data_IF_577540681234
#
_entry.id   IF_577540681234
#
_cell.length_a   1.000
_cell.length_b   1.000
_cell.length_c   1.000
_cell.angle_alpha   90.00
_cell.angle_beta   90.00
_cell.angle_gamma   90.00
#
_symmetry.space_group_name_H-M   'P 1'
#
loop_
_entity.id
_entity.type
_entity.pdbx_description
1 polymer ?
#
# COMPACT_ATOMS: atom_id res chain seq x y z
N UNK A 1 -6.50 -8.88 3.87
CA UNK A 1 -7.52 -8.16 3.87
C UNK A 1 -7.02 -6.97 2.40
N UNK A 2 -6.09 -6.67 2.24
CA UNK A 2 -5.72 -6.38 0.73
C UNK A 2 -6.42 -6.69 -0.15
N UNK A 3 -6.68 -8.74 -0.55
CA UNK A 3 -7.00 -8.91 -1.69
C UNK A 3 -8.61 -8.76 -1.72
N UNK A 4 -9.47 -8.78 -0.07
CA UNK A 4 -10.80 -8.44 -0.59
C UNK A 4 -11.11 -6.97 -0.56
N UNK A 5 -10.59 -5.94 -0.20
CA UNK A 5 -10.72 -4.59 -0.33
C UNK A 5 -10.68 -4.04 -1.63
N UNK A 6 -9.71 -4.73 -2.15
CA UNK A 6 -9.35 -4.47 -3.71
C UNK A 6 -10.31 -4.69 -4.55
N UNK A 7 -10.96 -6.06 -4.48
CA UNK A 7 -12.18 -6.75 -4.91
C UNK A 7 -13.03 -5.97 -4.65
N UNK A 8 -14.09 -5.91 -3.95
CA UNK A 8 -14.37 -4.72 -3.62
C UNK A 8 -14.47 -3.30 -3.74
N UNK A 9 -13.22 -2.76 -3.99
CA UNK A 9 -13.07 -1.53 -4.48
C UNK A 9 -12.82 -1.34 -6.02
N UNK A 10 -12.03 -2.00 -6.67
CA UNK A 10 -11.40 -2.07 -8.01
C UNK A 10 -12.49 -1.41 -9.41
N UNK A 11 -13.90 -1.54 -9.06
CA UNK A 11 -14.54 -1.14 -9.76
C UNK A 11 -15.06 0.42 -9.42
N UNK A 12 -14.95 1.25 -8.37
CA UNK A 12 -15.60 2.21 -7.95
C UNK A 12 -14.45 3.37 -7.54
N UNK A 13 -12.88 2.62 -6.94
CA UNK A 13 -12.07 3.43 -6.56
C UNK A 13 -10.38 3.14 -7.61
N UNK A 14 -11.07 2.44 -8.23
CA UNK A 14 -9.36 1.45 -8.33
C UNK A 14 -8.50 0.51 -7.80
N UNK A 15 -9.12 0.65 -6.28
CA UNK A 15 -8.78 -0.02 -4.96
C UNK A 15 -7.46 0.31 -4.61
N UNK A 16 -6.77 1.63 -4.57
CA UNK A 16 -5.73 1.84 -3.75
C UNK A 16 -5.25 1.40 -2.74
N UNK A 17 -6.00 1.48 -1.62
CA UNK A 17 -5.80 1.58 -0.06
C UNK A 17 -4.66 1.67 0.30
N UNK A 18 -4.14 2.80 0.11
CA UNK A 18 -2.69 3.28 0.00
C UNK A 18 -1.89 4.31 -0.70
N UNK A 19 -1.68 5.60 0.45
CA UNK A 19 -0.43 6.54 -0.67
C UNK A 19 0.18 6.39 -1.46
N UNK A 20 0.93 5.10 -1.20
CA UNK A 20 2.28 4.62 -2.23
C UNK A 20 1.71 4.40 -3.51
N UNK A 21 0.80 3.58 -3.56
CA UNK A 21 0.35 3.18 -4.39
C UNK A 21 -0.44 4.31 -5.32
N UNK A 22 -1.37 4.60 -4.83
CA UNK A 22 -1.75 6.22 -5.34
C UNK A 22 -0.90 7.16 -5.67
N UNK A 23 0.30 6.69 -5.10
CA UNK A 23 1.31 7.85 -5.68
C UNK A 23 1.90 8.01 -6.93
N UNK A 24 2.21 6.14 -6.90
CA UNK A 24 2.86 5.21 -7.95
C UNK A 24 2.05 5.94 -9.35
N UNK A 25 0.90 5.31 -9.30
CA UNK A 25 -0.22 5.62 -10.80
C UNK A 25 -0.04 6.57 -10.51
N UNK A 26 -0.17 7.81 -10.10
CA UNK A 26 -0.22 9.23 -10.42
C UNK A 26 1.09 9.23 -11.23
N UNK A 27 2.25 9.16 -10.67
CA UNK A 27 3.43 9.51 -11.41
C UNK A 27 3.59 8.74 -12.67
N UNK A 28 2.81 7.38 -12.95
CA UNK A 28 2.11 6.79 -14.17
C UNK A 28 1.32 7.50 -15.08
N UNK A 29 1.01 8.74 -14.71
CA UNK A 29 -0.45 9.35 -15.42
C UNK A 29 -1.51 8.73 -15.38
N UNK A 30 -1.63 7.74 -14.49
CA UNK A 30 -3.40 7.04 -13.90
C UNK A 30 -3.80 7.53 -13.20
N UNK A 31 -3.66 8.99 -12.50
CA UNK A 31 -4.28 9.33 -11.46
C UNK A 31 -4.21 10.87 -12.03
N UNK A 32 -5.05 11.14 -11.80
CA UNK A 32 -5.02 13.43 -11.68
C UNK A 32 -4.42 13.97 -10.33
N UNK A 33 -3.28 14.52 -10.24
CA UNK A 33 -3.25 15.25 -9.17
C UNK A 33 -4.04 15.43 -7.67
N UNK A 34 -5.47 16.42 -7.90
CA UNK A 34 -6.57 16.29 -7.14
C UNK A 34 -7.22 15.34 -6.92
N UNK A 35 -7.26 13.98 -7.54
CA UNK A 35 -7.82 12.64 -7.50
C UNK A 35 -6.70 12.06 -6.14
N UNK A 36 -5.54 11.97 -6.54
CA UNK A 36 -4.36 11.72 -5.87
C UNK A 36 -4.21 12.47 -4.85
N UNK A 37 -4.66 13.70 -4.35
CA UNK A 37 -4.49 14.19 -2.86
C UNK A 37 -5.73 13.81 -2.26
N UNK A 38 -6.85 13.67 -2.95
CA UNK A 38 -8.29 13.61 -2.23
C UNK A 38 -7.82 11.86 -1.50
N UNK A 39 -7.61 11.33 -2.15
CA UNK A 39 -7.14 10.03 -1.95
C UNK A 39 -6.47 9.65 -0.77
N UNK A 40 -5.17 10.20 -0.82
CA UNK A 40 -4.18 10.00 0.23
C UNK A 40 -5.00 10.66 1.96
N UNK A 41 -5.82 11.83 1.50
CA UNK A 41 -6.24 12.55 2.85
C UNK A 41 -7.06 11.50 3.33
N UNK A 42 -8.49 10.83 1.81
CA UNK A 42 -9.42 9.92 2.80
C UNK A 42 -8.48 8.30 3.25
N UNK A 43 -7.42 8.20 2.56
CA UNK A 43 -6.95 7.08 3.08
C UNK A 43 -6.08 6.90 4.71
N UNK A 44 -5.55 8.32 5.00
CA UNK A 44 -5.63 8.83 6.05
C UNK A 44 -6.34 8.56 7.51
N UNK A 45 -7.59 9.24 6.90
CA UNK A 45 -8.58 9.63 7.68
C UNK A 45 -8.98 8.18 8.09
N UNK A 46 -9.29 7.64 7.25
CA UNK A 46 -9.87 5.94 7.22
C UNK A 46 -8.89 5.10 8.36
N UNK A 47 -7.52 5.25 8.34
CA UNK A 47 -6.76 4.48 8.83
C UNK A 47 -6.97 4.90 10.25
N UNK A 48 -6.70 6.22 10.54
CA UNK A 48 -7.00 7.10 11.82
C UNK A 48 -8.60 6.73 12.68
N UNK A 49 -9.27 6.45 11.93
CA UNK A 49 -10.55 5.94 12.18
C UNK A 49 -10.57 4.90 12.81
N UNK A 50 -9.98 3.82 11.47
CA UNK A 50 -9.77 2.44 12.14
C UNK A 50 -9.10 1.83 13.20
N UNK A 51 -8.40 2.48 13.11
CA UNK A 51 -7.27 1.95 14.79
C UNK A 51 -7.95 2.75 15.98
N UNK A 52 -8.80 3.87 15.83
CA UNK A 52 -9.34 4.57 16.77
C UNK A 52 -10.25 3.52 17.27
N UNK A 53 -11.15 2.81 16.76
CA UNK A 53 -12.24 1.66 16.89
C UNK A 53 -10.92 0.66 17.66
N UNK A 54 -10.07 0.22 17.12
CA UNK A 54 -9.56 -1.38 17.87
C UNK A 54 -9.12 -0.72 19.31
N UNK A 55 -8.64 0.69 19.68
CA UNK A 55 -8.52 1.02 20.66
C UNK A 55 -9.46 1.32 21.51
N UNK A 56 -10.39 1.57 20.98
CA UNK A 56 -12.19 1.48 21.89
C UNK A 56 -12.41 0.44 22.08
N UNK A 57 -12.34 -0.91 21.43
CA UNK A 57 -12.66 -1.98 22.00
C UNK A 57 -11.54 -2.92 22.79
N UNK A 58 -10.75 -2.31 22.52
CA UNK A 58 -9.20 -3.16 23.12
C UNK A 58 -8.17 -2.22 24.30
N UNK A 59 -8.54 -1.20 24.56
CA UNK A 59 -7.95 -0.14 25.60
C UNK A 59 -6.56 -0.69 25.77
N UNK A 60 -7.10 -1.65 27.11
CA UNK A 60 -5.55 -2.01 27.46
C UNK A 60 -4.38 -3.01 26.87
N UNK A 61 -5.02 -4.30 25.94
CA UNK A 61 -4.54 -4.73 25.31
C UNK A 61 -3.49 -3.76 24.07
N UNK A 62 -4.33 -2.80 23.34
CA UNK A 62 -3.72 -2.05 22.18
C UNK A 62 -2.17 -0.75 22.99
N UNK A 63 -2.99 -0.48 24.66
CA UNK A 63 -1.60 0.04 24.74
C UNK A 63 -0.55 -0.57 25.05
N UNK A 64 -0.49 -1.85 25.77
CA UNK A 64 0.32 -2.80 26.46
C UNK A 64 0.90 -3.59 24.95
N UNK A 65 0.57 -3.80 23.90
CA UNK A 65 0.99 -4.54 22.85
C UNK A 65 1.72 -3.06 21.66
N UNK A 66 1.34 -2.42 21.99
CA UNK A 66 2.78 -1.42 20.80
C UNK A 66 1.41 -0.60 20.00
N UNK A 67 -0.09 -0.64 20.52
CA UNK A 67 -0.69 0.11 19.29
C UNK A 67 -0.81 -0.49 17.95
N UNK A 68 -0.36 -1.32 17.32
CA UNK A 68 0.08 -1.97 16.03
C UNK A 68 0.81 -0.84 14.92
N UNK A 69 1.20 0.25 16.04
CA UNK A 69 2.53 0.96 15.48
C UNK A 69 3.38 0.64 14.24
N UNK A 70 3.98 1.28 13.63
CA UNK A 70 5.79 1.16 12.68
C UNK A 70 6.52 1.60 13.59
N UNK A 71 7.36 0.78 13.60
CA UNK A 71 8.81 1.59 14.27
C UNK A 71 10.10 0.40 14.10
N UNK A 72 11.26 1.08 13.94
CA UNK A 72 12.43 0.54 14.01
C UNK A 72 12.38 -0.70 15.27
N UNK A 73 12.61 -1.67 14.51
CA UNK A 73 12.94 -3.26 16.06
C UNK A 73 14.15 -2.72 16.47
N UNK A 74 14.78 -3.07 17.54
CA UNK A 74 16.23 -3.21 18.00
C UNK A 74 16.65 -4.56 17.22
N UNK A 75 18.03 -3.85 17.26
CA UNK A 75 19.27 -4.52 16.50
C UNK A 75 18.99 -4.16 15.15
N UNK A 76 18.33 -3.34 14.70
CA UNK A 76 18.14 -3.17 13.25
C UNK A 76 18.46 -1.12 12.91
N UNK A 77 19.22 -1.04 12.13
CA UNK A 77 19.69 0.97 11.95
C UNK A 77 18.42 1.14 10.85
N UNK A 78 18.28 2.23 11.43
CA UNK A 78 17.25 3.22 10.36
C UNK A 78 17.21 3.13 8.92
N UNK A 79 18.63 3.26 8.51
CA UNK A 79 19.29 2.69 6.73
C UNK A 79 18.61 1.02 7.08
N UNK A 80 18.70 0.38 7.42
CA UNK A 80 18.15 -1.09 7.10
C UNK A 80 16.76 -0.94 7.09
N UNK A 81 16.12 -0.40 8.26
CA UNK A 81 14.49 -0.07 7.81
C UNK A 81 13.97 0.65 6.76
N UNK A 82 14.66 1.51 6.33
CA UNK A 82 14.48 2.29 5.24
C UNK A 82 14.31 1.49 4.11
N UNK A 83 15.65 0.85 3.69
CA UNK A 83 16.03 -0.25 2.52
C UNK A 83 14.83 -1.04 2.81
N UNK A 84 14.63 -1.88 4.06
CA UNK A 84 13.37 -2.90 3.83
C UNK A 84 12.02 -2.60 3.51
N UNK A 85 11.75 -1.00 4.35
CA UNK A 85 9.94 -0.13 3.34
C UNK A 85 10.54 0.00 1.90
N UNK A 86 11.38 0.52 1.20
CA UNK A 86 11.90 0.82 -0.03
C UNK A 86 11.54 -0.73 -0.80
N UNK A 87 12.31 -1.62 -1.05
CA UNK A 87 12.11 -2.76 -1.61
C UNK A 87 10.68 -3.62 -1.14
N UNK A 88 10.31 -2.99 -0.18
CA UNK A 88 8.43 -4.40 0.14
C UNK A 88 7.74 -3.55 -0.61
N UNK A 89 7.84 -1.70 -0.70
CA UNK A 89 7.21 -1.19 -1.43
C UNK A 89 7.31 -1.36 -3.06
N UNK A 90 8.28 -1.72 -3.24
CA UNK A 90 8.44 -1.78 -4.42
C UNK A 90 8.07 -3.19 -5.21
N UNK A 91 8.15 -3.77 -4.74
CA UNK A 91 7.31 -5.24 -4.62
C UNK A 91 5.90 -5.23 -5.30
N UNK A 92 5.32 -4.09 -4.18
CA UNK A 92 3.91 -4.28 -3.98
C UNK A 92 3.53 -3.47 -5.07
N UNK A 93 3.76 -2.41 -5.15
CA UNK A 93 3.80 -1.44 -6.32
C UNK A 93 3.87 -1.84 -7.94
N UNK A 94 5.37 -2.65 -7.87
CA UNK A 94 5.40 -3.20 -9.15
C UNK A 94 4.69 -4.37 -9.78
N UNK A 95 3.61 -4.63 -8.57
CA UNK A 95 2.65 -6.25 -8.36
C UNK A 95 1.96 -4.90 -8.69
N UNK A 96 1.10 -4.31 -8.04
CA UNK A 96 0.04 -3.15 -8.87
C UNK A 96 -0.08 -2.54 -10.17
N UNK A 97 1.45 -2.15 -10.37
CA UNK A 97 1.31 -2.16 -12.09
C UNK A 97 1.17 -3.44 -13.05
N UNK A 98 1.64 -4.18 -12.89
CA UNK A 98 1.17 -5.39 -13.54
C UNK A 98 -0.24 -6.14 -13.65
N UNK A 99 -0.52 -5.85 -12.60
CA UNK A 99 -1.98 -6.24 -11.98
C UNK A 99 -3.02 -5.20 -12.79
N UNK A 100 -2.73 -4.13 -13.04
CA UNK A 100 -3.35 -3.40 -14.01
C UNK A 100 -3.85 -4.24 -15.65
N UNK A 101 -5.48 -3.63 -15.41
CA UNK A 101 -6.42 -4.05 -16.62
C UNK A 101 -6.20 -2.74 -17.91
N UNK A 102 -5.44 -3.25 -18.93
CA UNK A 102 -5.52 -1.84 -19.85
C UNK A 102 -6.92 -1.80 -20.85
N UNK A 103 -7.69 -2.50 -20.53
CA UNK A 103 -8.68 -2.49 -21.21
C UNK A 103 -10.31 -2.46 -20.07
N UNK A 104 -9.75 -2.00 -18.79
CA UNK A 104 -11.06 -1.87 -18.08
C UNK A 104 -10.38 -0.51 -16.96
N UNK A 105 -11.56 0.43 -16.69
CA UNK A 105 -11.46 1.18 -15.57
C UNK A 105 -12.63 1.54 -14.74
N UNK A 106 -12.28 2.03 -13.30
CA UNK A 106 -13.27 2.61 -12.60
C UNK A 106 -13.83 3.20 -13.09
N UNK A 107 -15.51 2.89 -12.43
CA UNK A 107 -16.43 3.85 -12.96
C UNK A 107 -16.39 5.38 -13.01
N UNK A 108 -16.96 5.86 -14.35
CA UNK A 108 -16.71 7.19 -14.63
C UNK A 108 -14.87 8.36 -14.40
N UNK A 109 -14.43 7.11 -15.00
CA UNK A 109 -12.91 7.30 -14.64
C UNK A 109 -11.64 7.01 -15.64
N UNK A 110 -10.59 7.07 -15.69
CA UNK A 110 -9.63 6.06 -16.72
C UNK A 110 -8.57 5.57 -15.74
N UNK A 111 -9.20 5.42 -13.94
CA UNK A 111 -8.40 4.49 -13.21
C UNK A 111 -8.19 3.10 -13.86
N UNK A 112 -7.66 2.78 -14.12
CA UNK A 112 -7.30 0.93 -14.29
C UNK A 112 -8.44 0.52 -13.11
N UNK A 113 -8.95 -0.57 -13.68
CA UNK A 113 -9.30 -1.98 -12.72
C UNK A 113 -8.09 -2.76 -12.11
N UNK A 114 -8.09 -3.10 -11.00
CA UNK A 114 -6.76 -4.14 -10.89
C UNK A 114 -7.15 -5.40 -10.53
N UNK A 115 -6.30 -6.59 -10.79
CA UNK A 115 -6.55 -7.93 -10.14
C UNK A 115 -6.40 -8.02 -8.84
N UNK A 116 -6.76 -8.47 -8.19
CA UNK A 116 -7.04 -7.79 -6.55
C UNK A 116 -5.85 -9.13 -5.80
N UNK A 117 -6.23 -10.37 -6.70
CA UNK A 117 -5.14 -11.81 -5.84
C UNK A 117 -3.80 -11.11 -5.92
N UNK A 118 -3.09 -11.34 -6.32
CA UNK A 118 -1.60 -10.98 -6.70
C UNK A 118 -0.97 -9.65 -5.95
N UNK A 119 -1.99 -9.14 -5.54
CA UNK A 119 -1.93 -7.53 -4.83
C UNK A 119 -2.04 -8.10 -3.64
N UNK A 120 -3.00 -8.90 -3.07
CA UNK A 120 -2.59 -9.05 -1.99
C UNK A 120 -2.08 -10.21 -1.52
N UNK A 121 -1.27 -11.17 -2.51
CA UNK A 121 -0.44 -11.85 -2.06
C UNK A 121 0.90 -11.34 -2.14
N UNK A 122 1.26 -10.39 -2.56
CA UNK A 122 2.95 -9.36 -2.87
C UNK A 122 2.98 -8.89 -1.37
N UNK A 123 1.68 -8.27 -0.74
CA UNK A 123 1.26 -7.75 0.47
C UNK A 123 2.08 -8.73 1.89
N UNK A 124 1.13 -9.95 1.49
CA UNK A 124 1.16 -11.35 2.38
C UNK A 124 2.82 -10.90 2.52
N UNK A 125 3.61 -11.53 1.13
CA UNK A 125 4.91 -11.88 0.66
C UNK A 125 5.63 -10.99 1.61
N UNK A 126 5.83 -9.79 1.68
CA UNK A 126 6.37 -8.61 2.43
C UNK A 126 6.29 -8.79 3.44
N UNK A 127 5.20 -8.69 4.31
CA UNK A 127 5.24 -8.92 5.56
C UNK A 127 5.65 -9.91 6.25
N UNK A 128 5.59 -11.29 5.37
CA UNK A 128 6.24 -12.04 6.14
C UNK A 128 7.83 -11.93 6.11
N UNK A 129 8.54 -10.91 5.07
CA UNK A 129 9.70 -11.06 5.54
C UNK A 129 9.94 -9.58 6.13
N UNK A 130 9.47 -8.64 6.43
CA UNK A 130 9.65 -7.04 6.93
C UNK A 130 8.94 -7.35 8.35
N UNK A 131 8.14 -7.80 8.69
CA UNK A 131 7.39 -8.03 9.97
C UNK A 131 8.72 -7.77 11.34
N UNK A 132 9.75 -8.65 10.86
CA UNK A 132 10.91 -8.75 12.25
C UNK A 132 11.62 -7.25 12.17
N UNK A 133 11.49 -6.48 11.17
CA UNK A 133 12.74 -5.00 10.89
C UNK A 133 11.56 -4.40 11.49
N UNK A 134 10.43 -3.76 11.20
CA UNK A 134 9.51 -2.60 11.16
C UNK A 134 8.16 -3.16 11.42
N UNK A 135 7.77 -3.76 11.42
CA UNK A 135 6.62 -4.27 11.44
C UNK A 135 5.68 -4.74 10.32
N UNK A 136 6.37 -4.01 9.03
CA UNK A 136 5.91 -3.95 7.83
C UNK A 136 4.69 -2.64 7.81
N UNK A 137 5.74 -1.78 7.07
CA UNK A 137 4.44 -0.25 6.58
C UNK A 137 4.42 -0.32 5.60
N UNK A 138 4.90 -0.50 4.19
CA UNK A 138 4.42 -0.18 3.12
C UNK A 138 3.10 0.66 2.38
N UNK A 139 2.69 1.06 3.41
CA UNK A 139 1.02 1.71 3.36
C UNK A 139 1.59 3.25 4.39
N UNK A 140 2.07 4.44 4.27
CA UNK A 140 2.00 5.37 4.61
C UNK A 140 0.74 5.80 5.58
N UNK A 141 -0.57 5.63 4.89
CA UNK A 141 -1.81 6.00 5.78
C UNK A 141 -1.67 4.90 7.08
N UNK A 142 -1.54 3.46 6.44
CA UNK A 142 -1.69 2.57 7.67
C UNK A 142 -0.32 2.95 8.98
N UNK A 143 0.53 3.27 8.34
CA UNK A 143 1.52 3.92 9.62
C UNK A 143 1.45 5.00 9.88
N UNK A 144 0.52 6.32 9.35
CA UNK A 144 0.16 7.14 9.93
C UNK A 144 -0.90 7.13 11.05
N UNK A 145 -1.85 6.46 10.50
CA UNK A 145 -3.23 6.03 11.42
C UNK A 145 -2.80 5.41 12.45
N UNK A 146 -1.98 4.66 12.75
CA UNK A 146 -1.44 3.39 13.93
C UNK A 146 -0.94 4.97 14.66
N UNK A 147 0.20 5.70 14.44
CA UNK A 147 1.39 6.54 15.25
C UNK A 147 0.02 7.62 15.36
N UNK A 148 -0.69 8.21 14.96
CA UNK A 148 -1.59 9.15 15.43
C UNK A 148 -2.34 8.84 16.76
N UNK A 149 -2.90 7.62 17.03
CA UNK A 149 -3.36 6.93 17.60
C UNK A 149 -2.83 6.37 18.62
N UNK A 150 -1.77 5.48 18.71
CA UNK A 150 -0.70 4.94 19.46
C UNK A 150 -0.10 6.32 20.33
N UNK A 151 -0.03 7.42 19.90
CA UNK A 151 0.56 8.71 20.15
C UNK A 151 2.22 8.72 21.37
N UNK A 152 2.79 7.76 20.71
CA UNK A 152 4.14 7.89 21.16
C UNK A 152 4.98 8.59 20.58
N UNK A 153 6.03 9.05 21.90
CA UNK A 153 7.56 9.25 20.83
C UNK A 153 8.59 8.68 20.12
N UNK A 154 8.68 7.22 20.19
CA UNK A 154 9.56 6.71 19.58
C UNK A 154 8.90 6.33 18.18
N UNK A 155 7.73 5.94 18.23
CA UNK A 155 7.24 5.41 16.94
C UNK A 155 6.91 7.12 15.93
N UNK A 156 6.86 8.41 16.41
CA UNK A 156 6.99 9.51 15.51
C UNK A 156 7.86 9.58 15.27
N UNK A 157 9.37 9.58 16.31
CA UNK A 157 11.03 9.78 15.73
C UNK A 157 10.86 8.82 14.57
N UNK A 158 10.73 7.57 14.14
CA UNK A 158 10.84 6.86 13.18
C UNK A 158 9.79 6.81 11.99
N UNK A 159 8.51 7.84 12.52
CA UNK A 159 7.73 7.63 11.22
C UNK A 159 7.75 8.34 9.66
N UNK A 160 8.67 9.00 9.71
CA UNK A 160 8.72 9.98 8.38
C UNK A 160 9.88 8.21 7.65
N UNK A 161 9.88 7.15 8.13
CA UNK A 161 11.16 6.29 7.18
C UNK A 161 9.89 5.61 6.57
N UNK A 162 8.63 5.40 7.05
CA UNK A 162 7.24 4.60 6.39
C UNK A 162 6.35 6.11 5.30
N UNK A 163 6.71 6.83 5.42
CA UNK A 163 6.36 8.30 4.28
C UNK A 163 7.71 8.35 3.15
N UNK A 164 8.43 8.31 3.45
CA UNK A 164 9.98 8.41 2.62
C UNK A 164 10.08 6.60 1.85
N UNK A 165 10.17 5.77 2.85
CA UNK A 165 10.31 4.63 2.27
C UNK A 165 9.86 4.01 0.82
N UNK A 166 8.39 4.19 1.43
CA UNK A 166 6.77 4.07 0.48
C UNK A 166 6.88 4.63 -0.79
N UNK A 167 7.36 5.72 -0.97
CA UNK A 167 7.17 6.67 -2.17
C UNK A 167 8.70 6.38 -2.86
N UNK A 168 9.81 6.47 -2.31
CA UNK A 168 10.46 5.77 -3.03
C UNK A 168 10.47 4.61 -3.67
N UNK A 169 10.08 3.82 -3.39
CA UNK A 169 9.78 2.07 -3.30
C UNK A 169 8.25 2.57 -4.48
N UNK A 170 7.47 2.73 -4.73
CA UNK A 170 6.33 3.40 -5.47
C UNK A 170 7.03 4.18 -6.68
N UNK A 171 8.14 5.17 -6.59
CA UNK A 171 8.78 5.97 -7.75
C UNK A 171 9.41 5.14 -8.73
N UNK A 172 10.55 3.89 -7.66
CA UNK A 172 10.93 2.97 -8.26
C UNK A 172 10.21 1.82 -9.38
N UNK A 173 9.15 1.45 -8.91
CA UNK A 173 8.18 0.63 -9.46
C UNK A 173 7.88 1.09 -10.74
N UNK A 174 6.78 2.89 -10.76
CA UNK A 174 6.57 3.22 -11.73
C UNK A 174 7.46 3.57 -13.00
N UNK A 175 8.82 4.03 -12.38
CA UNK A 175 10.19 4.29 -13.24
C UNK A 175 10.32 2.92 -13.90
N UNK A 176 10.87 1.44 -13.27
CA UNK A 176 10.91 0.45 -13.99
C UNK A 176 9.78 -0.24 -14.92
N UNK A 177 8.47 -0.12 -14.17
CA UNK A 177 7.45 -0.31 -15.41
C UNK A 177 7.20 0.20 -16.36
N UNK A 178 7.15 1.46 -16.37
CA UNK A 178 7.05 2.68 -17.66
C UNK A 178 8.25 2.51 -18.27
N UNK A 179 9.46 2.81 -18.31
CA UNK A 179 10.37 3.40 -19.15
C UNK A 179 11.70 2.00 -19.14
N UNK A 180 11.62 1.38 -17.95
CA UNK A 180 12.81 -0.21 -18.44
C UNK A 180 11.52 -0.79 -19.51
N UNK A 181 10.77 -1.21 -18.42
CA UNK A 181 10.21 -2.51 -19.24
C UNK A 181 8.93 -2.07 -20.36
N UNK A 182 8.86 -1.27 -20.12
CA UNK A 182 8.07 -0.02 -21.28
C UNK A 182 6.28 -1.52 -21.24
N UNK A 183 5.98 -1.87 -20.21
CA UNK A 183 4.86 -2.67 -19.89
C UNK A 183 3.24 -2.37 -20.23
N UNK A 184 3.28 -0.86 -20.03
CA UNK A 184 2.00 0.07 -20.12
C UNK A 184 1.09 -0.40 -20.67
N UNK A 185 1.34 -1.40 -22.15
CA UNK A 185 -0.06 -2.07 -22.30
C UNK A 185 -0.15 -3.41 -22.51
N UNK A 186 0.79 -4.18 -21.52
CA UNK A 186 0.53 -5.06 -21.27
C UNK A 186 -0.43 -5.96 -20.08
N UNK A 187 -1.16 -7.04 -20.62
CA UNK A 187 -2.20 -7.40 -19.63
C UNK A 187 -1.85 -8.75 -19.03
N UNK A 188 -1.41 -9.07 -17.95
CA UNK A 188 -0.86 -10.07 -17.26
C UNK A 188 -2.44 -10.94 -17.31
N UNK A 189 -2.30 -12.10 -17.48
CA UNK A 189 -3.13 -13.90 -17.24
C UNK A 189 -2.68 -13.89 -16.13
N UNK A 190 -4.26 -13.99 -15.18
CA UNK A 190 -4.56 -14.63 -13.80
C UNK A 190 -4.52 -16.07 -13.93
N UNK A 191 -4.21 -16.42 -12.81
CA UNK A 191 -4.53 -17.88 -12.66
C UNK A 191 -5.74 -18.53 -12.92
N UNK A 192 -6.80 -18.04 -13.02
CA UNK A 192 -8.19 -19.08 -12.94
C UNK A 192 -8.66 -18.26 -14.11
N UNK A 193 -8.54 -19.01 -15.64
CA UNK A 193 -9.56 -19.13 -16.80
C UNK A 193 -10.77 -19.30 -16.06
N UNK A 194 -11.50 -18.74 -16.23
CA UNK A 194 -13.29 -19.33 -16.75
C UNK A 194 -13.30 -19.64 -18.22
N UNK A 195 -13.16 -20.70 -18.19
CA UNK A 195 -13.52 -21.19 -20.26
C UNK A 195 -14.75 -20.66 -20.26
N UNK A 196 -15.14 -19.98 -20.87
CA UNK A 196 -16.68 -19.60 -21.12
C UNK A 196 -17.56 -20.55 -22.05
N UNK A 197 -17.01 -22.38 -21.61
CA UNK A 197 -18.02 -23.04 -22.06
C UNK A 197 -18.44 -24.08 -21.00
N UNK A 198 -18.64 -23.16 -19.50
CA UNK A 198 -19.23 -23.68 -18.52
C UNK A 198 -19.92 -22.65 -17.52
#
# INVERSE_FOLDING_TARGET
MIFVLVYCTAGISGGHINPAVTFGLFLARKVSLVRAVGYIIAQCLGAICGVGFVKAFMKHPYNALGGGANFVQSGYSNGTALGAEIIGTFVLVYTVFSATDPKRSARDSHIPVLAPLPIGFAVFMVHLATIPITGTGINPARSFGAAVIADNKNVWDDQWIFWVGPFVGALLAAAYHQYILRAAAIKALGSFRSNATN
#
